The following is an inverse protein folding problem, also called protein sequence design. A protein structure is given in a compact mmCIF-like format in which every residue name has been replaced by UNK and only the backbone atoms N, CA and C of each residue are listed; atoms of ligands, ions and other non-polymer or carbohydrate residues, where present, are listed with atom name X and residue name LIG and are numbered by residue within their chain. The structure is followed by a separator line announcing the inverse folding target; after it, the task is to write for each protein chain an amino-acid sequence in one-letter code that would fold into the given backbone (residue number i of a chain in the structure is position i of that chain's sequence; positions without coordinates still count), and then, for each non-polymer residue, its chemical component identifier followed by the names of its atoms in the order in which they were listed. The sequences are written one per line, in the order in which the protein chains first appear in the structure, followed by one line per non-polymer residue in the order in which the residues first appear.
data_IF_511191194193
#
_entry.id   IF_511191194193
#
_cell.length_a   1.000
_cell.length_b   1.000
_cell.length_c   1.000
_cell.angle_alpha   90.00
_cell.angle_beta   90.00
_cell.angle_gamma   90.00
#
_symmetry.space_group_name_H-M   'P 1'
#
loop_
_entity.id
_entity.type
_entity.pdbx_description
1 polymer ?
#
# COMPACT_ATOMS: atom_id res chain seq x y z
N UNK A 1 -27.54 -18.74 -2.85
CA UNK A 1 -27.39 -17.89 -2.99
C UNK A 1 -27.68 -16.61 -3.89
N UNK A 2 -28.92 -16.12 -4.21
CA UNK A 2 -29.17 -14.87 -5.26
C UNK A 2 -28.94 -13.75 -4.82
N UNK A 3 -28.01 -13.30 -4.27
CA UNK A 3 -27.63 -12.17 -3.72
C UNK A 3 -27.67 -11.18 -4.86
N UNK A 4 -27.88 -11.13 -6.42
CA UNK A 4 -27.91 -10.14 -7.15
C UNK A 4 -29.45 -9.56 -7.39
N UNK A 5 -30.87 -10.38 -7.19
CA UNK A 5 -31.69 -9.84 -7.11
C UNK A 5 -31.95 -8.82 -5.67
N UNK A 6 -31.28 -8.96 -4.70
CA UNK A 6 -31.09 -8.26 -3.34
C UNK A 6 -30.46 -7.18 -3.73
N UNK A 7 -29.58 -7.04 -4.81
CA UNK A 7 -28.52 -5.79 -4.77
C UNK A 7 -29.18 -4.75 -5.62
N UNK A 8 -29.90 -5.73 -6.84
CA UNK A 8 -30.68 -4.70 -8.00
C UNK A 8 -31.60 -3.88 -7.24
N UNK A 9 -32.24 -4.23 -6.03
CA UNK A 9 -33.36 -3.65 -5.28
C UNK A 9 -34.83 -4.42 -5.93
N UNK A 10 -34.55 -5.77 -6.36
CA UNK A 10 -35.88 -6.45 -7.54
C UNK A 10 -36.28 -7.34 -6.15
N UNK A 11 -36.90 -6.47 -4.98
CA UNK A 11 -37.92 -7.03 -4.12
C UNK A 11 -39.23 -8.27 -4.36
N UNK A 12 -39.50 -7.80 -5.38
CA UNK A 12 -40.55 -8.46 -5.82
C UNK A 12 -40.19 -10.01 -6.54
N UNK A 13 -39.14 -10.32 -6.91
CA UNK A 13 -38.65 -11.04 -7.60
C UNK A 13 -37.75 -12.24 -6.36
N UNK A 14 -37.09 -10.93 -5.40
CA UNK A 14 -36.47 -11.71 -4.61
C UNK A 14 -37.99 -12.55 -3.33
N UNK A 15 -38.82 -11.61 -2.97
CA UNK A 15 -40.10 -12.35 -2.58
C UNK A 15 -40.60 -14.01 -3.08
N UNK A 16 -41.12 -13.65 -4.67
CA UNK A 16 -41.01 -15.36 -5.51
C UNK A 16 -39.55 -15.74 -5.56
N UNK A 17 -38.52 -15.46 -5.59
CA UNK A 17 -37.80 -16.53 -4.92
C UNK A 17 -37.62 -17.19 -3.32
N UNK A 18 -37.65 -16.53 -2.93
CA UNK A 18 -37.97 -17.06 -1.42
C UNK A 18 -39.39 -17.90 -1.17
N UNK A 19 -40.36 -17.75 -1.93
CA UNK A 19 -41.15 -18.81 -1.91
C UNK A 19 -41.24 -20.27 -2.26
N UNK A 20 -40.10 -20.45 -3.13
CA UNK A 20 -39.18 -21.66 -3.77
C UNK A 20 -38.82 -21.88 -2.75
N UNK A 21 -37.82 -21.40 -1.91
CA UNK A 21 -36.85 -22.09 -0.98
C UNK A 21 -37.18 -22.95 0.05
N UNK A 22 -36.76 -24.32 -0.08
CA UNK A 22 -36.85 -24.98 1.67
C UNK A 22 -37.22 -24.14 2.67
N UNK A 23 -38.50 -23.49 3.47
CA UNK A 23 -39.08 -23.23 4.22
C UNK A 23 -37.69 -22.94 5.57
N UNK A 24 -37.26 -24.54 5.99
CA UNK A 24 -36.52 -24.76 6.83
C UNK A 24 -35.29 -24.69 6.96
N UNK A 25 -34.43 -23.96 5.49
CA UNK A 25 -33.19 -23.90 5.30
C UNK A 25 -32.74 -22.24 5.99
N UNK A 26 -31.57 -22.54 6.12
CA UNK A 26 -30.61 -21.09 6.35
C UNK A 26 -30.93 -20.06 5.67
N UNK A 27 -30.54 -20.23 4.30
CA UNK A 27 -31.29 -19.22 3.39
C UNK A 27 -32.61 -18.75 3.45
N UNK A 28 -33.29 -19.61 4.01
CA UNK A 28 -34.75 -19.17 4.17
C UNK A 28 -35.09 -17.86 5.00
N UNK A 29 -34.64 -18.42 6.02
CA UNK A 29 -34.58 -17.75 6.97
C UNK A 29 -34.07 -16.85 7.09
N UNK A 30 -32.70 -16.17 6.68
CA UNK A 30 -32.03 -15.14 5.99
C UNK A 30 -32.65 -14.23 5.12
N UNK A 31 -33.03 -14.86 4.13
CA UNK A 31 -33.71 -13.99 3.15
C UNK A 31 -35.28 -13.47 3.59
N UNK A 32 -35.93 -14.23 4.46
CA UNK A 32 -37.29 -13.72 5.10
C UNK A 32 -36.90 -12.47 5.88
N UNK A 33 -35.63 -12.63 6.78
CA UNK A 33 -35.40 -11.59 7.90
C UNK A 33 -35.18 -10.18 6.98
N UNK A 34 -34.35 -10.48 5.54
CA UNK A 34 -34.02 -9.11 4.55
C UNK A 34 -35.04 -8.88 4.17
N UNK A 35 -36.25 -9.53 3.99
CA UNK A 35 -37.56 -9.19 3.22
C UNK A 35 -38.73 -8.18 4.48
N UNK A 36 -38.54 -8.59 5.40
CA UNK A 36 -39.15 -8.21 6.52
C UNK A 36 -38.60 -6.91 7.48
N UNK A 37 -36.86 -6.99 7.29
CA UNK A 37 -36.63 -5.29 7.37
C UNK A 37 -36.54 -4.46 6.28
N UNK A 38 -36.73 -4.99 4.92
CA UNK A 38 -37.09 -4.16 4.21
C UNK A 38 -38.93 -3.49 4.41
N UNK A 39 -39.53 -4.11 4.67
CA UNK A 39 -40.93 -4.00 5.00
C UNK A 39 -41.31 -3.11 6.23
N UNK A 40 -40.39 -3.04 7.56
CA UNK A 40 -40.37 -2.43 8.33
C UNK A 40 -41.26 -3.38 9.13
N UNK A 41 -41.34 -4.37 8.87
CA UNK A 41 -41.87 -5.89 10.13
C UNK A 41 -40.41 -6.32 10.73
N UNK A 42 -40.44 -5.60 11.95
CA UNK A 42 -39.42 -5.70 12.91
C UNK A 42 -39.65 -7.21 13.46
N UNK A 43 -40.20 -7.33 13.92
CA UNK A 43 -40.84 -8.26 14.74
C UNK A 43 -40.83 -10.10 14.24
N UNK A 44 -41.17 -9.90 12.80
CA UNK A 44 -41.08 -10.78 12.42
C UNK A 44 -39.32 -11.26 12.22
N UNK A 45 -38.50 -9.92 11.43
CA UNK A 45 -37.35 -10.34 11.12
C UNK A 45 -36.47 -10.68 12.54
N UNK A 46 -36.76 -10.53 13.21
CA UNK A 46 -36.05 -11.01 14.99
C UNK A 46 -36.55 -12.10 14.93
N UNK A 47 -37.99 -12.89 14.77
CA UNK A 47 -37.69 -14.34 14.82
C UNK A 47 -36.96 -15.13 14.12
N UNK A 48 -37.26 -14.78 12.19
CA UNK A 48 -36.43 -15.41 11.27
C UNK A 48 -34.88 -15.10 11.58
N UNK A 49 -34.43 -14.40 12.49
CA UNK A 49 -32.53 -14.48 12.49
C UNK A 49 -32.49 -15.38 14.27
N UNK A 50 -33.68 -15.74 14.66
CA UNK A 50 -33.09 -16.60 15.55
C UNK A 50 -33.47 -17.63 14.84
N UNK A 51 -34.32 -18.15 14.75
CA UNK A 51 -34.55 -19.35 13.72
C UNK A 51 -33.40 -19.86 12.90
N UNK A 52 -32.28 -18.81 12.18
CA UNK A 52 -31.37 -18.78 11.40
C UNK A 52 -30.29 -18.94 12.39
N UNK A 53 -30.78 -18.47 13.00
CA UNK A 53 -29.25 -18.59 14.54
C UNK A 53 -29.18 -20.04 15.20
N UNK A 54 -30.34 -20.69 15.41
CA UNK A 54 -30.95 -22.17 15.71
C UNK A 54 -30.13 -22.87 14.69
N UNK A 55 -30.00 -23.07 13.71
CA UNK A 55 -29.71 -23.75 12.12
C UNK A 55 -28.31 -24.02 12.22
N UNK A 56 -27.60 -22.44 12.31
CA UNK A 56 -26.29 -22.00 12.69
C UNK A 56 -25.54 -23.01 13.70
N UNK A 57 -26.65 -22.89 14.37
CA UNK A 57 -25.76 -23.42 15.90
C UNK A 57 -25.23 -24.81 16.48
N UNK A 58 -25.70 -25.67 15.31
CA UNK A 58 -25.91 -26.90 15.13
C UNK A 58 -24.23 -26.88 14.18
N UNK A 59 -24.03 -26.70 12.89
CA UNK A 59 -23.49 -26.93 12.04
C UNK A 59 -21.91 -26.04 12.72
N UNK A 60 -22.19 -24.66 12.97
CA UNK A 60 -20.89 -24.14 13.55
C UNK A 60 -20.03 -24.91 14.93
N UNK A 61 -21.00 -25.79 15.58
CA UNK A 61 -20.19 -26.52 16.96
C UNK A 61 -19.48 -27.52 16.02
N UNK A 62 -20.45 -27.92 15.59
CA UNK A 62 -19.15 -29.51 14.33
C UNK A 62 -18.54 -28.71 13.90
N UNK A 63 -18.04 -28.19 13.32
CA UNK A 63 -17.06 -27.66 12.52
C UNK A 63 -16.14 -26.39 13.18
N UNK A 64 -16.63 -25.97 14.33
CA UNK A 64 -15.45 -25.44 15.13
C UNK A 64 -14.65 -25.86 16.17
N UNK A 65 -14.93 -27.48 16.27
CA UNK A 65 -14.08 -28.30 17.09
C UNK A 65 -12.90 -28.74 16.03
N UNK A 66 -12.90 -28.69 14.81
CA UNK A 66 -12.35 -29.61 13.76
C UNK A 66 -11.57 -27.98 13.41
N UNK A 67 -11.63 -26.98 13.06
CA UNK A 67 -10.82 -26.18 12.83
C UNK A 67 -11.04 -24.74 12.09
N UNK A 68 -10.72 -23.42 12.81
CA UNK A 68 -11.21 -22.26 12.64
C UNK A 68 -11.54 -21.99 11.05
N UNK A 69 -10.69 -22.69 10.22
CA UNK A 69 -10.73 -22.46 9.11
C UNK A 69 -11.50 -23.15 8.20
N UNK A 70 -12.17 -24.34 8.91
CA UNK A 70 -13.70 -24.97 8.55
C UNK A 70 -14.88 -24.09 8.64
N UNK A 71 -14.66 -23.79 9.61
CA UNK A 71 -15.91 -22.81 10.56
C UNK A 71 -15.90 -21.62 9.81
N UNK A 72 -15.15 -20.90 9.06
CA UNK A 72 -14.65 -19.62 8.82
C UNK A 72 -15.84 -18.86 8.03
N UNK A 73 -16.57 -20.10 6.78
CA UNK A 73 -17.69 -19.75 5.98
C UNK A 73 -18.92 -19.53 6.77
N UNK A 74 -19.13 -20.05 8.28
CA UNK A 74 -20.00 -20.39 8.81
C UNK A 74 -20.16 -18.65 9.45
N UNK A 75 -19.02 -18.51 10.36
CA UNK A 75 -18.70 -17.32 10.85
C UNK A 75 -18.97 -16.18 10.22
N UNK A 76 -18.69 -16.17 8.42
CA UNK A 76 -19.41 -15.34 8.28
C UNK A 76 -20.71 -14.72 7.82
N UNK A 77 -21.32 -15.85 7.68
CA UNK A 77 -23.01 -16.09 8.03
C UNK A 77 -23.37 -15.54 9.26
N UNK A 78 -23.03 -15.99 10.14
CA UNK A 78 -23.19 -15.72 11.86
C UNK A 78 -22.76 -14.12 11.84
N UNK A 79 -21.83 -13.31 11.26
CA UNK A 79 -21.65 -11.57 11.25
C UNK A 79 -22.40 -11.30 9.84
N UNK A 80 -23.55 -11.84 8.96
CA UNK A 80 -24.36 -11.52 8.39
C UNK A 80 -25.63 -11.04 9.01
N UNK A 81 -26.10 -12.23 9.80
CA UNK A 81 -27.38 -12.34 11.04
C UNK A 81 -27.38 -11.18 12.10
N UNK A 82 -25.81 -11.03 12.27
CA UNK A 82 -25.95 -9.86 13.40
C UNK A 82 -25.54 -8.15 12.44
N UNK A 83 -25.30 -8.17 11.30
CA UNK A 83 -25.81 -7.13 10.32
C UNK A 83 -26.54 -6.76 10.01
N UNK A 84 -27.85 -8.05 9.57
CA UNK A 84 -28.94 -7.68 9.07
C UNK A 84 -29.59 -7.04 10.73
N UNK A 85 -29.40 -7.55 11.82
CA UNK A 85 -29.81 -7.38 13.31
C UNK A 85 -29.78 -5.63 13.63
N UNK A 86 -28.69 -5.14 13.45
CA UNK A 86 -27.85 -3.85 13.22
C UNK A 86 -28.27 -2.90 12.22
N UNK A 87 -28.97 -3.45 10.99
CA UNK A 87 -29.95 -2.80 10.09
C UNK A 87 -31.15 -2.54 10.50
N UNK A 88 -31.86 -3.67 11.57
CA UNK A 88 -33.42 -3.08 12.35
C UNK A 88 -32.89 -1.84 13.15
N UNK A 89 -31.59 -1.94 14.42
CA UNK A 89 -31.31 -1.27 15.27
C UNK A 89 -30.89 0.40 14.48
N UNK A 90 -29.92 0.68 13.48
CA UNK A 90 -30.05 1.65 12.65
C UNK A 90 -31.54 2.27 12.05
N UNK A 91 -32.51 1.46 11.30
CA UNK A 91 -33.76 2.22 11.32
C UNK A 91 -34.82 3.17 12.52
N UNK A 92 -34.32 2.13 13.75
CA UNK A 92 -35.19 2.53 14.82
C UNK A 92 -34.60 3.49 15.79
N UNK A 93 -33.42 3.19 16.01
CA UNK A 93 -32.38 4.42 16.94
C UNK A 93 -31.78 4.90 16.06
N UNK A 94 -31.75 6.24 15.79
CA UNK A 94 -31.30 7.42 14.84
C UNK A 94 -29.11 7.82 15.89
N UNK A 95 -29.99 7.55 16.82
CA UNK A 95 -28.81 8.00 17.71
C UNK A 95 -27.53 7.23 17.78
N UNK A 96 -27.60 5.64 17.26
CA UNK A 96 -26.70 4.38 17.46
C UNK A 96 -25.95 4.61 16.17
N UNK A 97 -27.03 5.31 15.18
CA UNK A 97 -26.62 5.37 13.75
C UNK A 97 -24.54 5.13 13.47
N UNK A 98 -24.02 6.40 14.62
CA UNK A 98 -22.40 6.52 14.05
C UNK A 98 -21.55 5.84 14.44
N UNK A 99 -22.13 5.14 15.72
CA UNK A 99 -21.31 3.97 16.71
C UNK A 99 -21.91 2.53 15.36
N UNK A 100 -22.73 2.30 14.54
CA UNK A 100 -22.97 1.27 13.85
C UNK A 100 -22.01 1.40 12.44
N UNK A 101 -22.11 2.46 11.96
CA UNK A 101 -21.32 2.44 10.81
C UNK A 101 -20.11 2.45 11.40
N UNK A 102 -19.16 2.97 12.36
CA UNK A 102 -18.16 2.96 12.77
C UNK A 102 -17.29 1.54 12.70
N UNK A 103 -18.28 0.74 13.74
CA UNK A 103 -18.52 -0.28 14.07
C UNK A 103 -18.36 -1.80 12.68
N UNK A 104 -19.12 -1.98 11.69
CA UNK A 104 -19.32 -2.09 10.51
C UNK A 104 -17.80 -1.88 9.56
N UNK A 105 -17.16 -0.62 9.94
CA UNK A 105 -15.77 -0.04 8.98
C UNK A 105 -14.93 -1.15 9.88
N UNK A 106 -14.87 -0.72 11.40
CA UNK A 106 -13.65 -1.67 11.76
C UNK A 106 -13.76 -3.73 11.74
N UNK A 107 -14.99 -4.21 11.72
CA UNK A 107 -15.34 -5.06 11.03
C UNK A 107 -14.97 -5.63 9.86
N UNK A 108 -15.24 -4.88 8.75
CA UNK A 108 -14.67 -5.37 7.68
C UNK A 108 -13.44 -5.24 7.21
N UNK A 109 -12.20 -4.63 7.55
CA UNK A 109 -11.12 -4.26 7.75
C UNK A 109 -10.18 -5.49 8.42
N UNK A 110 -11.18 -5.92 9.06
CA UNK A 110 -10.33 -7.39 9.94
C UNK A 110 -10.91 -8.58 9.65
N UNK A 111 -11.94 -8.74 8.94
CA UNK A 111 -12.39 -9.73 7.83
C UNK A 111 -11.59 -10.06 6.97
N UNK A 112 -11.48 -11.53 6.48
CA UNK A 112 -10.24 -11.89 5.55
C UNK A 112 -11.01 -10.52 3.89
N UNK A 113 -9.74 -10.96 3.35
CA UNK A 113 -10.02 -10.68 2.40
C UNK A 113 -10.06 -11.17 0.65
N UNK A 114 -11.62 -11.53 1.03
CA UNK A 114 -12.24 -12.88 0.10
C UNK A 114 -13.13 -11.40 -0.82
N UNK A 115 -13.91 -11.29 -2.16
CA UNK A 115 -14.42 -10.63 -3.02
C UNK A 115 -15.97 -10.76 -2.39
N UNK A 116 -16.31 -12.42 -2.35
CA UNK A 116 -17.22 -13.24 -2.16
C UNK A 116 -17.85 -12.39 -0.68
N UNK A 117 -16.93 -12.54 0.24
CA UNK A 117 -17.88 -12.42 1.12
C UNK A 117 -18.16 -10.54 1.63
N UNK A 118 -16.99 -10.01 1.15
CA UNK A 118 -16.95 -8.40 1.09
C UNK A 118 -18.31 -8.30 0.85
N UNK A 119 -18.51 -8.52 -0.79
CA UNK A 119 -19.95 -8.44 -1.48
C UNK A 119 -20.93 -8.54 -0.68
N UNK A 120 -21.44 -9.73 0.12
CA UNK A 120 -22.51 -10.24 1.08
C UNK A 120 -22.18 -8.91 2.04
N UNK A 121 -21.69 -8.57 2.28
CA UNK A 121 -22.00 -7.48 3.80
C UNK A 121 -21.75 -6.16 3.07
N UNK A 122 -21.47 -5.61 2.27
CA UNK A 122 -21.60 -4.36 1.41
C UNK A 122 -23.54 -4.47 1.25
N UNK A 123 -23.71 -5.90 0.52
CA UNK A 123 -24.78 -5.96 0.55
C UNK A 123 -26.08 -5.73 1.73
N UNK A 124 -25.43 -6.44 2.42
CA UNK A 124 -26.89 -6.11 4.13
C UNK A 124 -26.46 -4.69 4.21
N UNK A 125 -25.28 -3.90 4.31
CA UNK A 125 -25.12 -2.53 4.71
C UNK A 125 -26.57 -1.96 3.82
N UNK A 126 -26.17 -1.66 2.23
CA UNK A 126 -27.18 -0.84 1.39
C UNK A 126 -28.36 -0.90 1.92
N UNK A 127 -28.97 -1.92 2.47
CA UNK A 127 -30.43 -1.52 3.11
C UNK A 127 -30.83 -0.47 3.88
N UNK A 128 -29.47 0.42 4.58
CA UNK A 128 -29.83 1.62 5.12
C UNK A 128 -28.83 2.42 4.63
N UNK A 129 -27.89 2.26 3.91
CA UNK A 129 -26.63 3.19 3.94
C UNK A 129 -26.95 3.52 2.21
N UNK A 130 -26.81 4.68 1.67
CA UNK A 130 -26.51 5.19 0.32
C UNK A 130 -24.97 4.35 -0.43
N UNK A 131 -24.30 4.49 -1.61
CA UNK A 131 -23.69 3.94 -2.30
C UNK A 131 -22.38 5.62 -1.86
N UNK A 132 -22.77 6.52 -1.40
CA UNK A 132 -22.29 8.01 -1.14
C UNK A 132 -21.82 7.85 0.53
N UNK A 133 -22.82 7.58 1.30
CA UNK A 133 -22.23 7.00 2.48
C UNK A 133 -21.01 5.83 2.69
N UNK A 134 -20.99 4.88 2.29
CA UNK A 134 -20.32 3.77 1.85
C UNK A 134 -19.29 4.20 1.30
N UNK A 135 -18.80 5.18 0.65
CA UNK A 135 -17.96 5.19 -0.06
C UNK A 135 -16.94 4.93 0.02
N UNK A 136 -16.55 4.89 0.82
CA UNK A 136 -14.98 4.12 1.57
C UNK A 136 -14.75 3.01 1.46
N UNK A 137 -15.81 2.14 1.91
CA UNK A 137 -15.94 0.44 1.47
C UNK A 137 -15.97 -0.04 0.40
N UNK A 138 -16.82 0.68 -0.64
CA UNK A 138 -16.84 0.39 -2.17
C UNK A 138 -15.38 0.90 -2.58
N UNK A 139 -15.15 1.78 -2.51
CA UNK A 139 -13.38 2.24 -2.73
C UNK A 139 -12.54 1.01 -2.52
N UNK A 140 -12.48 0.68 -0.82
CA UNK A 140 -11.65 -0.72 -0.51
C UNK A 140 -12.02 -1.90 -1.54
N UNK A 141 -13.52 -2.13 -1.64
CA UNK A 141 -14.22 -3.32 -2.70
C UNK A 141 -13.56 -3.55 -3.83
N UNK A 142 -13.54 -2.34 -4.70
CA UNK A 142 -13.17 -1.85 -6.16
C UNK A 142 -11.98 -1.94 -6.03
N UNK A 143 -10.78 -1.90 -5.07
CA UNK A 143 -9.70 -2.24 -5.36
C UNK A 143 -9.15 -3.38 -4.62
N UNK A 144 -10.01 -4.31 -4.43
CA UNK A 144 -9.87 -5.84 -3.31
C UNK A 144 -9.94 -6.46 -4.94
N UNK A 145 -11.28 -6.15 -5.49
CA UNK A 145 -11.77 -6.80 -6.76
C UNK A 145 -10.47 -6.54 -8.12
N UNK A 146 -10.07 -5.58 -8.38
CA UNK A 146 -9.35 -4.86 -8.97
C UNK A 146 -7.83 -6.38 -8.89
N UNK A 147 -7.59 -6.71 -7.62
CA UNK A 147 -6.64 -6.98 -7.49
C UNK A 147 -6.54 -8.09 -7.57
N UNK A 148 -8.02 -8.85 -7.31
CA UNK A 148 -8.12 -10.42 -7.53
C UNK A 148 -8.13 -10.79 -8.80
N UNK A 149 -8.42 -9.39 -9.81
CA UNK A 149 -8.24 -10.04 -11.40
C UNK A 149 -9.99 -9.68 -12.12
N UNK A 150 -11.02 -9.39 -10.74
CA UNK A 150 -12.10 -9.26 -10.88
C UNK A 150 -12.57 -7.91 -11.94
N UNK A 151 -11.79 -7.47 -12.81
CA UNK A 151 -12.50 -6.03 -13.40
C UNK A 151 -13.55 -5.59 -13.24
N UNK A 152 -14.48 -6.77 -13.88
CA UNK A 152 -15.50 -6.09 -14.67
C UNK A 152 -16.90 -5.62 -13.27
N UNK A 153 -16.31 -6.21 -11.94
CA UNK A 153 -17.03 -5.76 -10.41
C UNK A 153 -16.38 -4.27 -10.26
N UNK A 154 -14.57 -4.48 -10.20
CA UNK A 154 -14.32 -3.23 -10.05
C UNK A 154 -14.55 -2.00 -10.51
N UNK A 155 -15.11 -1.81 -12.07
CA UNK A 155 -15.58 -1.44 -13.16
C UNK A 155 -17.00 -0.85 -12.10
N UNK A 156 -17.99 -1.96 -12.76
CA UNK A 156 -19.22 -1.81 -12.04
C UNK A 156 -19.60 -0.78 -10.68
N UNK A 157 -18.72 -1.24 -9.55
CA UNK A 157 -18.77 -0.89 -8.41
C UNK A 157 -18.01 0.82 -8.68
N UNK A 158 -17.11 1.26 -9.25
CA UNK A 158 -16.84 2.54 -9.80
C UNK A 158 -17.89 3.29 -10.23
N UNK A 159 -18.43 2.42 -11.09
CA UNK A 159 -19.90 3.15 -12.05
C UNK A 159 -20.89 3.26 -11.47
N UNK A 160 -20.94 2.56 -10.06
CA UNK A 160 -22.29 3.13 -9.10
C UNK A 160 -22.22 4.22 -8.41
N UNK A 161 -20.39 4.33 -7.44
CA UNK A 161 -20.58 5.42 -6.93
C UNK A 161 -19.79 6.90 -8.02
N UNK A 162 -19.77 6.76 -9.27
CA UNK A 162 -19.81 7.70 -10.28
C UNK A 162 -21.26 8.51 -10.61
N UNK A 163 -21.98 7.33 -10.51
CA UNK A 163 -23.58 7.34 -10.46
C UNK A 163 -23.81 7.81 -12.50
N UNK A 164 -22.20 7.18 -12.89
CA UNK A 164 -22.48 7.54 -14.75
C UNK A 164 -21.72 6.26 -15.38
N UNK A 165 -21.73 5.98 -16.58
CA UNK A 165 -20.45 5.30 -17.07
C UNK A 165 -19.89 6.31 -17.69
N UNK A 166 -18.12 6.58 -17.36
CA UNK A 166 -17.26 7.23 -18.37
C UNK A 166 -17.04 6.62 -19.73
N UNK A 167 -17.22 5.70 -19.70
CA UNK A 167 -17.14 4.31 -20.96
C UNK A 167 -18.10 4.64 -21.65
N UNK A 168 -19.07 4.63 -21.80
CA UNK A 168 -20.93 5.37 -22.72
C UNK A 168 -20.75 6.58 -23.00
N UNK A 169 -19.52 7.42 -22.17
CA UNK A 169 -19.87 9.15 -22.41
C UNK A 169 -19.80 8.95 -23.87
N UNK A 170 -19.98 10.49 -24.50
CA UNK A 170 -19.25 10.56 -26.01
C UNK A 170 -17.85 11.43 -25.51
N UNK A 171 -17.44 12.22 -24.70
CA UNK A 171 -16.46 12.44 -24.05
C UNK A 171 -15.94 11.77 -23.06
N UNK A 172 -14.66 11.17 -22.71
CA UNK A 172 -14.21 10.55 -21.57
C UNK A 172 -14.12 11.74 -20.44
N UNK A 173 -14.65 11.67 -19.29
CA UNK A 173 -14.44 12.67 -18.29
C UNK A 173 -15.07 12.25 -16.96
N UNK A 174 -14.25 12.37 -16.17
CA UNK A 174 -13.96 12.03 -14.87
C UNK A 174 -14.16 12.75 -13.65
N UNK A 175 -14.84 12.89 -12.82
CA UNK A 175 -15.65 14.24 -12.03
C UNK A 175 -14.51 14.43 -10.89
N UNK A 176 -13.58 16.05 -11.12
CA UNK A 176 -12.24 16.00 -10.62
C UNK A 176 -12.93 16.67 -8.95
N UNK A 177 -13.83 16.99 -9.06
CA UNK A 177 -14.82 17.39 -7.27
C UNK A 177 -14.75 16.25 -6.05
N UNK A 178 -14.71 15.09 -7.16
CA UNK A 178 -14.61 13.71 -6.17
C UNK A 178 -13.30 12.75 -6.37
N UNK A 179 -12.52 13.52 -5.38
CA UNK A 179 -10.85 12.92 -6.35
C UNK A 179 -10.31 11.57 -5.71
N UNK A 180 -10.36 11.26 -4.57
CA UNK A 180 -10.87 9.83 -4.15
C UNK A 180 -11.25 8.52 -5.29
N UNK A 181 -12.08 8.94 -5.67
CA UNK A 181 -12.79 8.46 -6.52
C UNK A 181 -12.05 8.26 -8.07
N UNK A 182 -11.97 9.43 -8.67
CA UNK A 182 -10.72 9.93 -9.77
C UNK A 182 -9.94 8.76 -9.95
N UNK A 183 -9.31 8.68 -8.59
CA UNK A 183 -7.69 8.51 -8.37
C UNK A 183 -7.75 6.98 -8.54
N UNK A 184 -9.05 5.98 -7.86
CA UNK A 184 -9.52 4.72 -7.66
C UNK A 184 -9.82 4.68 -8.69
N UNK A 185 -10.51 5.34 -10.10
CA UNK A 185 -10.77 4.79 -11.49
C UNK A 185 -9.66 5.02 -12.30
N UNK A 186 -8.53 6.02 -11.87
CA UNK A 186 -7.37 6.00 -12.64
C UNK A 186 -6.65 4.63 -12.13
N UNK A 187 -6.30 4.35 -11.31
CA UNK A 187 -5.65 2.40 -11.13
C UNK A 187 -6.62 2.15 -11.83
N UNK A 188 -7.75 1.75 -11.88
CA UNK A 188 -8.49 0.79 -12.95
C UNK A 188 -8.46 0.96 -14.13
N UNK A 189 -8.45 2.05 -14.46
CA UNK A 189 -8.08 2.07 -15.99
C UNK A 189 -6.63 1.55 -16.22
N UNK A 190 -5.48 1.94 -15.65
CA UNK A 190 -4.23 1.66 -15.57
C UNK A 190 -4.14 0.13 -15.63
N UNK A 191 -5.04 -0.84 -14.85
CA UNK A 191 -4.80 -1.98 -14.65
C UNK A 191 -5.62 -3.04 -16.06
N UNK A 192 -6.93 -2.20 -16.62
CA UNK A 192 -7.45 -2.56 -17.75
C UNK A 192 -6.46 -2.35 -18.83
N UNK A 193 -5.08 -1.72 -19.01
CA UNK A 193 -4.61 -1.23 -19.84
C UNK A 193 -4.54 -0.38 -20.77
N UNK A 194 -5.56 1.06 -20.65
CA UNK A 194 -5.55 2.01 -20.50
C UNK A 194 -4.21 2.73 -20.34
N UNK A 195 -3.14 2.54 -20.53
CA UNK A 195 -2.34 3.18 -19.58
C UNK A 195 -2.05 4.66 -19.73
N UNK A 196 -2.18 5.34 -20.54
CA UNK A 196 -2.41 6.59 -21.59
C UNK A 196 -2.93 8.09 -20.95
N UNK A 197 -4.44 7.08 -21.11
CA UNK A 197 -5.60 7.59 -20.32
C UNK A 197 -5.49 7.67 -18.78
N UNK A 198 -5.05 6.79 -18.39
CA UNK A 198 -4.89 6.18 -16.57
C UNK A 198 -4.14 7.62 -16.00
N UNK A 199 -2.92 7.97 -16.90
CA UNK A 199 -2.05 8.79 -16.62
C UNK A 199 -2.22 10.46 -17.07
N UNK A 200 -3.04 10.37 -18.06
CA UNK A 200 -3.71 12.18 -18.22
C UNK A 200 -4.61 12.16 -17.56
N UNK A 201 -5.88 11.47 -17.18
CA UNK A 201 -6.73 11.85 -16.16
C UNK A 201 -6.25 11.93 -14.77
N UNK A 202 -4.86 11.32 -14.30
CA UNK A 202 -4.06 11.15 -13.06
C UNK A 202 -3.47 12.79 -12.75
N UNK A 203 -3.05 13.41 -14.10
CA UNK A 203 -2.16 14.63 -14.20
C UNK A 203 -3.58 15.83 -14.04
N UNK A 204 -4.31 15.65 -14.68
CA UNK A 204 -5.28 16.46 -14.55
C UNK A 204 -6.26 16.72 -13.15
N UNK A 205 -6.55 15.71 -12.95
CA UNK A 205 -6.58 15.02 -10.93
C UNK A 205 -5.67 16.28 -9.91
N UNK A 206 -4.45 16.06 -10.06
CA UNK A 206 -3.24 16.82 -9.79
C UNK A 206 -3.26 18.40 -9.71
N UNK A 207 -3.60 18.12 -11.11
CA UNK A 207 -3.95 20.14 -11.19
C UNK A 207 -5.00 20.99 -11.21
N UNK A 208 -5.88 19.91 -10.90
CA UNK A 208 -7.52 20.41 -10.53
C UNK A 208 -7.47 20.69 -8.91
N UNK A 209 -6.61 19.94 -8.55
CA UNK A 209 -6.50 19.91 -7.00
C UNK A 209 -5.28 20.97 -6.43
N UNK A 210 -4.34 21.52 -6.95
CA UNK A 210 -4.05 22.89 -7.04
C UNK A 210 -5.02 24.09 -7.42
N UNK A 211 -5.85 24.16 -8.15
CA UNK A 211 -6.36 25.44 -8.38
C UNK A 211 -7.68 25.72 -7.34
N UNK A 212 -8.35 24.66 -6.31
CA UNK A 212 -8.71 24.62 -4.92
C UNK A 212 -8.12 25.20 -3.91
N UNK A 213 -8.26 26.86 -4.07
CA UNK A 213 -7.77 27.26 -2.98
C UNK A 213 -8.59 27.61 -1.98
N UNK A 214 -8.50 26.82 -0.81
CA UNK A 214 -9.93 27.01 0.13
C UNK A 214 -9.40 27.84 1.70
N UNK A 215 -10.44 28.45 2.06
CA UNK A 215 -10.27 29.29 3.23
C UNK A 215 -10.00 28.74 4.60
N UNK A 216 -9.52 29.36 5.47
CA UNK A 216 -8.42 28.72 6.11
C UNK A 216 -8.70 28.33 7.72
N UNK A 217 -9.88 28.37 8.04
CA UNK A 217 -9.82 27.80 9.71
C UNK A 217 -10.84 26.45 9.96
N UNK A 218 -11.15 25.57 8.89
CA UNK A 218 -12.46 24.35 9.50
C UNK A 218 -12.22 22.88 8.36
N UNK A 219 -10.94 23.73 7.46
CA UNK A 219 -10.63 22.59 6.50
C UNK A 219 -8.92 22.19 6.52
N UNK A 220 -8.46 22.23 7.31
CA UNK A 220 -7.45 21.73 7.92
C UNK A 220 -6.68 20.47 7.55
N UNK A 221 -7.96 19.95 7.60
CA UNK A 221 -8.00 18.38 7.78
C UNK A 221 -7.61 17.85 6.60
N UNK A 222 -8.67 18.50 6.00
CA UNK A 222 -9.36 18.37 4.36
C UNK A 222 -7.83 18.49 3.43
N UNK A 223 -7.41 19.66 3.85
CA UNK A 223 -6.36 19.94 2.77
C UNK A 223 -5.13 19.09 3.45
N UNK A 224 -5.23 18.38 3.95
CA UNK A 224 -3.88 17.60 4.70
C UNK A 224 -4.22 16.19 3.93
N UNK A 225 -5.80 15.44 4.03
CA UNK A 225 -6.01 14.52 3.17
C UNK A 225 -5.69 14.96 1.57
N UNK A 226 -6.24 15.96 1.13
CA UNK A 226 -5.79 16.18 -0.34
C UNK A 226 -4.50 16.29 -0.61
N UNK A 227 -3.75 16.64 0.41
CA UNK A 227 -2.30 16.98 0.09
C UNK A 227 -1.63 15.22 0.35
N UNK A 228 -1.90 14.20 1.17
CA UNK A 228 -2.11 13.21 1.01
C UNK A 228 -2.20 12.29 -0.26
N UNK A 229 -3.16 12.60 -0.89
CA UNK A 229 -3.64 12.09 -1.99
C UNK A 229 -3.08 12.60 -3.05
N UNK A 230 -2.77 14.09 -3.32
CA UNK A 230 -1.61 14.13 -4.11
C UNK A 230 -0.12 13.40 -3.84
N UNK A 231 0.19 13.53 -2.80
CA UNK A 231 1.24 12.30 -2.89
C UNK A 231 1.23 11.34 -2.87
N UNK A 232 -0.09 10.32 -2.88
CA UNK A 232 -0.35 9.56 -3.68
C UNK A 232 -0.29 9.03 -5.06
N UNK A 233 -0.80 10.33 -5.40
CA UNK A 233 -0.92 10.51 -7.35
C UNK A 233 0.57 10.43 -8.18
N UNK A 234 1.71 11.17 -7.19
CA UNK A 234 2.72 11.44 -8.02
C UNK A 234 3.41 10.12 -7.36
N UNK A 235 3.30 9.35 -6.39
CA UNK A 235 3.98 8.04 -5.90
C UNK A 235 3.13 7.23 -7.13
N UNK A 236 1.90 7.24 -7.28
CA UNK A 236 1.54 6.21 -8.57
C UNK A 236 2.22 6.84 -10.17
N UNK A 237 2.22 7.98 -10.48
CA UNK A 237 2.86 8.22 -11.16
C UNK A 237 4.15 8.10 -11.48
N UNK A 238 5.31 8.03 -10.79
CA UNK A 238 6.22 7.48 -10.65
C UNK A 238 6.10 6.11 -10.83
N UNK A 239 5.96 4.86 -9.95
CA UNK A 239 5.72 3.71 -9.93
C UNK A 239 5.35 3.45 -11.45
N UNK A 240 3.95 3.69 -12.19
CA UNK A 240 3.95 4.11 -13.76
C UNK A 240 4.71 4.05 -14.69
N UNK A 241 5.64 5.05 -14.80
CA UNK A 241 6.56 5.11 -15.57
C UNK A 241 7.65 4.64 -15.37
N UNK A 242 7.89 3.78 -14.36
CA UNK A 242 9.22 3.55 -14.16
C UNK A 242 8.61 1.64 -14.77
N UNK A 243 7.74 1.36 -14.26
CA UNK A 243 6.94 0.08 -15.26
C UNK A 243 7.65 0.00 -16.33
N UNK A 244 7.01 1.51 -17.14
CA UNK A 244 7.28 1.13 -18.50
C UNK A 244 8.65 1.57 -18.74
N UNK A 245 9.57 1.55 -18.34
CA UNK A 245 10.94 1.64 -18.54
C UNK A 245 11.97 0.44 -19.00
N UNK A 246 12.41 0.42 -20.43
CA UNK A 246 13.39 -0.59 -20.41
C UNK A 246 14.83 -0.74 -19.23
N UNK A 247 14.50 -1.84 -19.40
CA UNK A 247 16.13 -2.44 -17.81
C UNK A 247 17.25 -1.44 -18.01
N UNK A 248 17.62 -1.40 -19.77
CA UNK A 248 18.90 -0.60 -20.18
C UNK A 248 19.26 0.72 -20.15
N UNK A 249 17.85 1.23 -20.27
CA UNK A 249 18.35 3.10 -19.81
C UNK A 249 18.32 3.24 -19.17
N UNK A 250 19.14 4.63 -19.11
CA UNK A 250 19.14 5.05 -17.51
C UNK A 250 18.51 5.23 -16.56
N UNK A 251 18.14 5.56 -15.32
CA UNK A 251 17.10 6.03 -14.34
C UNK A 251 16.43 7.20 -15.13
N UNK A 252 15.35 7.36 -14.91
CA UNK A 252 14.58 8.57 -15.95
C UNK A 252 14.43 9.87 -14.79
N UNK A 253 14.96 10.74 -14.55
CA UNK A 253 14.67 12.10 -14.17
C UNK A 253 13.70 12.40 -13.33
N UNK A 254 12.86 12.01 -14.15
CA UNK A 254 11.00 11.73 -14.04
C UNK A 254 10.37 11.04 -13.09
N UNK A 255 10.83 10.20 -12.98
CA UNK A 255 10.76 9.18 -11.92
C UNK A 255 11.12 9.94 -10.66
N UNK A 256 12.06 10.09 -10.64
CA UNK A 256 12.95 10.67 -9.25
C UNK A 256 12.04 11.99 -8.73
N UNK A 257 11.94 12.95 -9.81
CA UNK A 257 11.16 13.54 -9.41
C UNK A 257 9.77 13.88 -8.93
N UNK A 258 9.39 12.63 -9.84
CA UNK A 258 7.71 12.56 -8.85
C UNK A 258 7.98 11.71 -8.10
N UNK A 259 9.01 10.88 -7.46
CA UNK A 259 9.10 10.71 -6.02
C UNK A 259 9.44 12.00 -5.17
N UNK A 260 9.80 12.70 -5.59
CA UNK A 260 10.68 13.73 -4.86
C UNK A 260 9.08 14.47 -4.09
N UNK A 261 8.44 14.72 -5.21
CA UNK A 261 7.14 15.81 -4.70
C UNK A 261 6.25 15.09 -4.20
N UNK A 262 6.27 13.71 -4.53
CA UNK A 262 5.43 13.04 -3.78
C UNK A 262 6.02 12.90 -1.99
N UNK A 263 7.27 13.14 -1.58
CA UNK A 263 7.86 13.42 -0.70
C UNK A 263 7.42 14.43 0.21
N UNK A 264 7.66 15.51 -0.24
CA UNK A 264 7.13 17.15 -0.47
C UNK A 264 6.01 17.31 0.03
N UNK A 265 4.32 16.49 -0.38
CA UNK A 265 3.62 16.78 -0.36
C UNK A 265 2.49 16.08 0.93
N UNK A 266 3.59 14.69 1.08
CA UNK A 266 3.62 13.97 2.12
C UNK A 266 4.77 13.42 2.97
N UNK A 267 5.10 14.04 4.10
CA UNK A 267 6.70 14.06 4.83
C UNK A 267 6.48 12.36 5.80
N UNK A 268 5.41 11.91 6.00
CA UNK A 268 5.31 10.43 7.08
C UNK A 268 4.80 9.85 6.00
N UNK A 269 5.11 9.50 4.28
CA UNK A 269 4.84 8.87 3.34
C UNK A 269 5.88 7.61 3.50
N UNK A 270 5.85 6.82 4.17
CA UNK A 270 7.05 5.65 4.17
C UNK A 270 7.37 5.21 2.71
N UNK A 271 6.43 5.03 2.00
CA UNK A 271 6.41 4.60 0.69
C UNK A 271 6.97 5.35 -0.13
N UNK A 272 6.98 6.43 0.19
CA UNK A 272 7.34 7.49 -1.13
C UNK A 272 9.01 7.61 -0.71
N UNK A 273 9.34 7.91 0.32
CA UNK A 273 11.01 8.10 0.84
C UNK A 273 11.35 6.41 0.34
N UNK A 274 10.65 5.26 0.58
CA UNK A 274 11.26 4.31 0.21
C UNK A 274 11.49 4.13 -1.61
N UNK A 275 10.48 4.27 -1.97
CA UNK A 275 10.41 4.31 -3.42
C UNK A 275 11.40 5.87 -3.93
N UNK A 276 11.80 6.62 -3.60
CA UNK A 276 13.06 7.71 -3.71
C UNK A 276 14.21 6.77 -3.26
N UNK A 277 14.41 6.53 -2.56
CA UNK A 277 15.48 6.03 -2.11
C UNK A 277 15.84 4.98 -3.02
N UNK A 278 15.26 3.75 -3.65
CA UNK A 278 15.55 2.94 -4.26
C UNK A 278 15.61 3.19 -5.44
N UNK A 279 15.12 4.02 -6.12
CA UNK A 279 15.82 4.47 -7.77
C UNK A 279 16.82 5.26 -7.42
N UNK A 280 17.15 5.58 -6.63
CA UNK A 280 18.80 6.64 -6.37
C UNK A 280 19.82 5.62 -5.81
N UNK A 281 19.11 4.44 -5.30
CA UNK A 281 20.09 3.44 -5.40
C UNK A 281 20.45 2.72 -6.68
N UNK A 282 19.53 2.09 -7.36
CA UNK A 282 19.58 1.90 -8.51
C UNK A 282 20.16 2.68 -9.64
N UNK A 283 20.23 3.60 -9.62
CA UNK A 283 20.87 4.52 -10.21
C UNK A 283 22.28 4.92 -9.93
N UNK A 284 22.87 4.67 -8.70
CA UNK A 284 24.09 4.34 -8.04
C UNK A 284 24.83 3.17 -9.17
N UNK A 285 23.92 2.06 -8.96
CA UNK A 285 24.34 0.64 -9.80
C UNK A 285 24.21 0.90 -11.21
N UNK A 286 23.38 1.14 -11.74
CA UNK A 286 23.72 1.80 -13.27
C UNK A 286 24.64 1.73 -13.94
N UNK A 287 24.99 3.40 -13.48
CA UNK A 287 26.44 4.30 -13.23
C UNK A 287 28.03 3.38 -12.87
N UNK A 288 27.52 2.73 -12.24
CA UNK A 288 28.45 1.86 -11.57
C UNK A 288 29.09 0.77 -12.67
N UNK A 289 28.28 0.22 -12.62
CA UNK A 289 28.21 -1.25 -14.11
C UNK A 289 28.42 -0.41 -15.23
N UNK A 290 28.02 0.63 -15.70
CA UNK A 290 28.14 1.34 -16.87
C UNK A 290 29.75 2.40 -17.08
N UNK A 291 30.10 2.22 -15.72
CA UNK A 291 32.03 2.78 -15.51
C UNK A 291 32.44 1.56 -15.40
N UNK A 292 32.16 0.24 -15.02
CA UNK A 292 32.98 -0.86 -15.26
C UNK A 292 32.98 -1.61 -16.66
N UNK A 293 31.70 -1.32 -17.71
CA UNK A 293 31.87 -2.04 -18.74
C UNK A 293 32.76 -0.75 -19.72
N UNK A 294 33.18 0.37 -19.52
CA UNK A 294 33.56 1.58 -20.32
C UNK A 294 35.27 1.39 -20.43
N UNK A 295 35.76 0.70 -18.74
CA UNK A 295 37.10 -0.07 -18.12
C UNK A 295 37.60 -1.24 -18.77
N UNK A 296 36.50 -1.92 -18.65
CA UNK A 296 37.03 -3.17 -19.69
C UNK A 296 37.10 -3.19 -21.38
N UNK A 297 36.07 -2.44 -21.39
CA UNK A 297 36.32 -1.97 -23.55
C UNK A 297 37.10 -0.94 -23.65
N UNK A 298 38.38 -0.51 -22.98
CA UNK A 298 39.67 0.25 -22.92
C UNK A 298 40.85 -0.54 -22.85
N UNK A 299 40.84 -1.95 -21.85
CA UNK A 299 41.27 -2.85 -21.65
C UNK A 299 41.85 -3.67 -22.87
N UNK A 300 40.73 -4.12 -23.41
CA UNK A 300 40.85 -5.02 -24.68
C UNK A 300 40.75 -4.41 -25.69
N UNK A 301 41.54 -3.62 -26.54
CA UNK A 301 41.93 -3.38 -27.98
C UNK A 301 43.21 -3.24 -27.87
N UNK A 302 44.52 -3.45 -28.54
CA UNK A 302 45.28 -3.10 -29.52
C UNK A 302 44.94 -1.84 -30.14
N UNK A 303 45.00 -0.87 -30.01
CA UNK A 303 44.78 0.04 -30.77
C UNK A 303 45.51 0.26 -32.02
N UNK A 304 44.94 0.54 -33.14
CA UNK A 304 45.63 1.24 -34.45
C UNK A 304 45.04 2.72 -34.26
N UNK A 305 46.62 3.79 -33.71
CA UNK A 305 46.50 4.96 -33.81
C UNK A 305 45.39 5.40 -34.36
N UNK A 306 44.53 6.28 -33.05
CA UNK A 306 43.69 7.53 -33.55
C UNK A 306 43.42 8.03 -31.97
N UNK A 307 44.34 8.95 -31.32
CA UNK A 307 44.44 9.64 -30.43
C UNK A 307 43.52 10.69 -30.13
N UNK A 308 41.82 10.47 -30.39
CA UNK A 308 41.03 11.34 -29.87
C UNK A 308 39.74 11.49 -29.49
N UNK A 309 39.02 10.81 -29.39
CA UNK A 309 38.08 9.63 -28.60
C UNK A 309 37.81 9.12 -27.09
N UNK A 310 39.02 8.96 -26.43
CA UNK A 310 38.63 8.27 -25.24
C UNK A 310 38.77 9.53 -23.82
N UNK A 311 37.79 10.82 -23.54
CA UNK A 311 37.78 11.87 -22.92
C UNK A 311 37.75 11.41 -21.74
N UNK A 312 38.68 11.56 -20.44
CA UNK A 312 38.62 11.35 -19.21
C UNK A 312 37.81 11.70 -18.69
N UNK A 313 37.04 12.69 -19.12
CA UNK A 313 36.04 14.22 -18.36
C UNK A 313 34.52 12.71 -18.52
N UNK A 314 34.67 12.02 -18.92
CA UNK A 314 33.38 10.74 -18.74
C UNK A 314 33.41 10.54 -17.85
N UNK A 315 34.58 9.58 -17.45
CA UNK A 315 34.37 8.69 -16.08
C UNK A 315 34.74 9.37 -14.86
N UNK A 316 35.27 10.77 -14.71
CA UNK A 316 34.89 11.97 -13.71
C UNK A 316 33.35 12.00 -13.50
N UNK A 317 32.24 12.45 -14.78
CA UNK A 317 31.22 12.69 -14.40
C UNK A 317 30.21 11.83 -14.14
N UNK A 318 30.99 10.36 -14.59
CA UNK A 318 29.78 9.36 -13.82
C UNK A 318 30.52 8.97 -12.44
N UNK A 319 31.89 9.36 -11.74
CA UNK A 319 31.88 9.12 -10.45
C UNK A 319 30.87 10.44 -9.70
N UNK A 320 30.93 11.77 -10.38
CA UNK A 320 30.56 12.36 -9.23
C UNK A 320 28.72 12.49 -9.69
N UNK A 321 28.12 11.89 -10.35
CA UNK A 321 27.02 11.25 -10.50
C UNK A 321 26.65 10.44 -9.63
N UNK A 322 27.06 9.27 -9.30
CA UNK A 322 27.48 8.08 -8.51
C UNK A 322 27.63 8.46 -6.74
N UNK A 323 28.40 9.65 -6.56
CA UNK A 323 28.32 10.45 -5.44
C UNK A 323 26.79 10.86 -5.34
N UNK A 324 26.49 11.96 -6.49
CA UNK A 324 25.40 12.69 -5.94
C UNK A 324 24.25 11.29 -5.49
N UNK A 325 23.67 10.46 -6.22
CA UNK A 325 22.99 9.52 -6.23
C UNK A 325 22.98 9.02 -4.86
N UNK A 326 24.11 8.57 -4.54
CA UNK A 326 24.67 7.89 -3.21
C UNK A 326 23.81 8.61 -1.97
N UNK A 327 24.39 10.05 -1.91
CA UNK A 327 24.32 10.74 -0.78
C UNK A 327 22.59 10.89 -1.04
N UNK A 328 21.61 10.81 -2.43
CA UNK A 328 20.44 11.31 -2.04
C UNK A 328 19.86 9.60 -1.14
N UNK A 329 20.29 8.28 -1.94
CA UNK A 329 19.84 7.26 -1.48
C UNK A 329 19.63 6.83 0.00
N UNK A 330 21.06 7.59 0.29
CA UNK A 330 21.25 7.36 2.32
C UNK A 330 20.32 7.86 2.78
N UNK A 331 20.16 9.59 2.63
CA UNK A 331 19.72 10.37 3.02
C UNK A 331 17.52 9.63 3.39
N UNK A 332 17.22 9.30 2.05
CA UNK A 332 15.89 8.99 1.64
C UNK A 332 15.69 7.24 2.49
N UNK A 333 16.77 6.50 2.15
CA UNK A 333 16.70 5.22 3.39
C UNK A 333 16.29 5.31 4.86
N UNK A 334 17.75 6.30 5.75
CA UNK A 334 17.33 6.86 6.81
C UNK A 334 15.75 7.32 6.95
N UNK A 335 15.19 8.12 6.02
CA UNK A 335 14.04 8.67 6.67
C UNK A 335 13.15 8.01 6.29
N UNK A 336 13.33 6.44 5.23
CA UNK A 336 11.99 5.61 5.63
C UNK A 336 12.47 4.82 6.20
N UNK A 337 13.43 4.04 7.13
CA UNK A 337 13.87 3.25 8.38
C UNK A 337 13.27 3.86 9.20
N UNK A 338 13.39 5.36 9.42
CA UNK A 338 13.33 6.38 10.19
C UNK A 338 11.31 6.07 10.69
N UNK A 339 10.99 5.76 9.74
CA UNK A 339 9.15 5.76 9.14
C UNK A 339 9.19 4.53 9.03
N UNK A 340 9.51 3.60 8.88
CA UNK A 340 9.08 1.73 8.99
C UNK A 340 8.19 1.45 10.31
N UNK A 341 7.50 1.00 10.26
CA UNK A 341 6.49 0.44 11.72
C UNK A 341 7.02 -1.13 11.60
N UNK A 342 7.64 -1.88 10.75
CA UNK A 342 8.10 -3.09 10.30
C UNK A 342 8.99 -3.65 10.16
N UNK A 343 9.11 -4.76 9.75
CA UNK A 343 10.68 -4.84 9.19
C UNK A 343 11.18 -4.24 8.08
N UNK A 344 12.72 -3.68 8.86
CA UNK A 344 13.34 -2.87 7.77
C UNK A 344 14.70 -3.46 7.06
N UNK A 345 14.93 -4.51 7.42
CA UNK A 345 15.99 -5.15 7.52
C UNK A 345 16.85 -4.88 6.11
N UNK A 346 16.26 -5.24 4.73
CA UNK A 346 16.28 -5.13 3.53
C UNK A 346 16.75 -3.40 3.22
N UNK A 347 16.15 -2.32 3.35
CA UNK A 347 16.06 -0.85 3.87
C UNK A 347 17.83 -0.86 4.55
N UNK A 348 17.72 -1.53 5.92
CA UNK A 348 19.86 -1.42 6.62
C UNK A 348 20.52 -1.92 5.60
N UNK A 349 20.00 -3.08 5.11
CA UNK A 349 21.22 -3.61 4.49
C UNK A 349 21.50 -2.88 3.17
N UNK A 350 20.85 -2.14 2.42
CA UNK A 350 20.82 -1.29 1.31
C UNK A 350 21.59 -0.23 1.87
N UNK A 351 21.62 0.29 3.19
CA UNK A 351 22.58 1.19 3.43
C UNK A 351 23.58 0.65 4.00
N UNK A 352 23.74 -0.34 4.29
CA UNK A 352 25.09 -0.92 4.75
C UNK A 352 25.80 -1.07 3.46
N UNK A 353 25.44 -1.38 2.03
CA UNK A 353 26.13 -1.91 0.83
C UNK A 353 26.53 -0.07 -0.04
N UNK A 354 25.52 0.67 0.47
CA UNK A 354 25.92 2.15 0.35
C UNK A 354 27.90 2.55 0.90
N UNK A 355 27.13 2.30 2.30
CA UNK A 355 27.92 2.45 3.26
C UNK A 355 29.74 1.88 3.52
N UNK A 356 29.15 0.43 3.17
CA UNK A 356 30.91 0.00 2.68
C UNK A 356 31.46 0.34 1.69
N UNK A 357 31.08 0.45 0.20
CA UNK A 357 31.04 1.21 -1.25
C UNK A 357 31.81 2.43 -1.18
N UNK A 358 30.90 3.02 -0.53
CA UNK A 358 30.82 4.55 -1.10
C UNK A 358 31.23 5.56 0.36
N UNK A 359 31.37 4.84 1.69
CA UNK A 359 31.55 5.93 2.72
C UNK A 359 32.49 5.85 2.86
N UNK A 360 34.14 5.91 2.30
CA UNK A 360 34.91 6.84 1.86
C UNK A 360 34.89 8.11 1.44
N UNK A 361 34.04 8.37 1.02
CA UNK A 361 33.77 10.09 0.47
C UNK A 361 33.42 10.43 1.22
N UNK A 362 33.70 11.87 1.23
CA UNK A 362 33.21 12.73 2.61
C UNK A 362 31.62 13.30 2.50
N UNK A 363 31.22 13.18 1.51
CA UNK A 363 29.76 13.64 1.25
C UNK A 363 28.69 12.86 1.50
N UNK A 364 29.07 11.26 1.16
CA UNK A 364 28.54 10.06 1.93
C UNK A 364 28.76 9.77 3.18
N UNK A 365 30.19 9.92 3.41
CA UNK A 365 30.32 10.22 5.34
C UNK A 365 29.37 11.21 6.20
N UNK A 366 29.20 12.00 5.40
CA UNK A 366 28.39 13.61 6.25
C UNK A 366 26.90 12.97 6.64
N UNK A 367 27.11 12.17 5.59
CA UNK A 367 25.11 11.59 5.00
C UNK A 367 24.80 10.75 5.98
N UNK A 368 25.82 10.00 6.19
CA UNK A 368 25.87 8.75 7.28
C UNK A 368 26.01 9.01 8.80
N UNK A 369 26.60 10.15 9.15
CA UNK A 369 27.03 10.51 10.01
C UNK A 369 25.41 11.18 10.87
N UNK A 370 25.30 11.82 9.98
CA UNK A 370 23.69 12.71 10.34
C UNK A 370 22.63 11.65 10.39
N UNK A 371 22.25 11.07 9.46
CA UNK A 371 21.25 9.64 9.63
C UNK A 371 21.39 8.36 10.43
N UNK A 372 22.64 8.11 10.97
CA UNK A 372 22.60 7.33 12.03
C UNK A 372 22.35 7.49 13.53
N UNK A 373 22.25 8.84 13.49
CA UNK A 373 21.18 9.68 14.84
C UNK A 373 20.46 9.49 15.27
N UNK A 374 19.45 9.21 13.76
CA UNK A 374 18.05 9.48 13.49
C UNK A 374 17.22 7.97 13.79
N UNK A 375 18.38 6.95 13.45
CA UNK A 375 17.31 5.54 13.59
C UNK A 375 17.73 4.74 14.63
N UNK A 376 16.88 4.39 15.34
CA UNK A 376 16.85 3.39 16.24
C UNK A 376 18.19 2.67 16.80
N UNK A 377 18.46 2.13 17.62
CA UNK A 377 19.61 1.31 17.94
C UNK A 377 19.44 -0.42 17.86
N UNK A 378 17.65 -0.08 17.98
CA UNK A 378 17.56 -1.88 17.92
C UNK A 378 17.33 -2.46 16.16
N UNK A 379 17.05 -1.28 15.08
CA UNK A 379 16.73 -1.07 13.89
C UNK A 379 18.86 -1.68 14.06
N UNK A 380 20.13 -1.71 14.28
CA UNK A 380 21.13 -2.28 14.02
C UNK A 380 21.74 -3.41 14.27
N UNK A 381 20.60 -3.90 15.53
CA UNK A 381 20.76 -5.44 16.11
C UNK A 381 20.99 -6.35 14.58
N UNK A 382 19.64 -6.13 14.00
CA UNK A 382 19.75 -6.62 13.11
C UNK A 382 20.52 -7.07 11.92
N UNK A 383 21.57 -6.07 11.91
CA UNK A 383 22.79 -6.24 11.48
C UNK A 383 24.05 -5.82 11.71
N UNK A 384 24.23 -6.20 13.07
CA UNK A 384 25.25 -6.45 14.05
C UNK A 384 26.46 -7.25 13.09
N UNK A 385 25.99 -8.46 12.90
CA UNK A 385 26.83 -9.53 12.31
C UNK A 385 27.62 -8.69 11.43
N UNK A 386 27.07 -8.68 9.98
CA UNK A 386 27.58 -7.32 9.28
C UNK A 386 28.41 -6.28 9.20
N UNK A 387 28.17 -5.73 10.16
CA UNK A 387 29.10 -4.58 10.64
C UNK A 387 30.51 -5.17 11.57
N UNK A 388 30.76 -6.14 12.50
CA UNK A 388 31.26 -6.50 12.93
C UNK A 388 32.42 -7.00 11.89
N UNK A 389 31.69 -8.14 10.70
CA UNK A 389 32.68 -8.71 10.14
C UNK A 389 33.00 -7.45 9.29
N UNK A 390 32.95 -6.43 9.14
CA UNK A 390 33.77 -5.31 8.73
C UNK A 390 34.47 -4.37 9.31
N UNK A 391 34.86 -4.37 10.59
CA UNK A 391 35.54 -4.16 11.71
C UNK A 391 36.94 -3.77 11.11
N UNK A 392 37.23 -4.70 10.35
CA UNK A 392 38.57 -4.23 10.35
C UNK A 392 39.18 -3.46 9.09
N UNK A 393 37.69 -2.92 8.40
CA UNK A 393 38.53 -1.86 7.07
C UNK A 393 39.39 -1.27 7.05
N UNK A 394 40.15 -1.55 5.87
CA UNK A 394 40.93 -0.36 5.83
C UNK A 394 40.68 0.92 5.83
N UNK A 395 39.38 1.39 4.96
CA UNK A 395 38.96 2.66 4.70
C UNK A 395 38.58 3.09 6.28
N UNK A 396 39.12 3.97 6.53
CA UNK A 396 38.99 5.10 7.50
C UNK A 396 38.24 5.81 8.01
N UNK A 397 37.24 6.22 7.38
CA UNK A 397 35.98 6.71 7.17
C UNK A 397 34.86 5.98 7.74
N UNK A 398 34.96 4.96 7.49
CA UNK A 398 34.09 3.97 7.51
C UNK A 398 34.26 2.76 8.16
N UNK A 399 35.63 2.82 8.90
CA UNK A 399 36.08 2.33 10.13
C UNK A 399 35.70 3.13 11.63
N UNK A 400 35.88 4.20 11.70
CA UNK A 400 35.52 5.10 12.78
C UNK A 400 33.91 5.29 12.87
N UNK A 401 33.26 5.16 11.31
CA UNK A 401 31.85 4.98 11.93
C UNK A 401 31.49 3.51 12.42
N UNK A 402 32.11 2.51 12.07
CA UNK A 402 31.41 1.25 12.54
C UNK A 402 32.28 1.35 13.78
N UNK A 403 32.92 1.59 14.26
CA UNK A 403 33.47 1.31 15.42
C UNK A 403 32.26 2.33 16.38
N UNK A 404 32.37 3.46 16.24
CA UNK A 404 31.26 4.62 17.08
C UNK A 404 29.98 3.97 17.18
N UNK A 405 29.08 3.24 15.90
CA UNK A 405 28.10 2.73 16.29
C UNK A 405 28.14 1.52 16.79
N UNK A 406 29.22 0.48 16.71
CA UNK A 406 29.53 -0.70 17.55
C UNK A 406 29.95 -0.06 19.49
N UNK A 407 29.78 1.09 19.61
CA UNK A 407 30.49 1.39 20.48
C UNK A 407 29.25 1.79 21.29
N UNK A 408 28.12 2.43 20.73
CA UNK A 408 27.00 2.75 21.41
C UNK A 408 25.62 2.16 21.31
N UNK A 409 25.99 0.96 20.51
CA UNK A 409 25.05 -0.15 20.66
C UNK A 409 25.60 -1.22 22.15
N UNK A 410 27.28 -1.19 22.26
CA UNK A 410 26.98 -1.85 23.36
C UNK A 410 26.81 -0.69 24.36
N UNK A 411 27.08 0.24 24.67
CA UNK A 411 26.09 0.94 25.92
C UNK A 411 24.84 0.62 26.20
N UNK A 412 23.98 0.63 25.37
CA UNK A 412 22.63 0.51 25.56
C UNK A 412 21.96 -1.07 25.40
N UNK A 413 22.97 -2.06 24.97
CA UNK A 413 22.54 -3.12 24.99
C UNK A 413 24.23 -4.23 25.16
N UNK A 414 24.54 -4.18 26.62
CA UNK A 414 25.42 -4.80 26.71
C UNK A 414 25.59 -6.45 26.20
N UNK A 415 24.43 -7.08 26.65
CA UNK A 415 24.32 -8.31 26.84
C UNK A 415 24.57 -8.79 25.05
N UNK A 416 23.77 -8.11 24.04
CA UNK A 416 24.14 -8.63 22.81
C UNK A 416 25.08 -8.39 22.14
N UNK A 417 26.30 -7.84 22.78
CA UNK A 417 27.68 -7.39 21.74
C UNK A 417 28.37 -8.37 22.97
N UNK A 418 27.89 -9.25 24.18
CA UNK A 418 29.00 -10.24 24.44
C UNK A 418 28.66 -11.63 24.09
N UNK A 419 26.98 -12.17 23.60
CA UNK A 419 26.82 -12.78 22.70
C UNK A 419 27.51 -12.85 21.65
N UNK A 420 27.10 -11.87 20.51
CA UNK A 420 27.87 -11.65 18.97
C UNK A 420 29.35 -11.72 18.87
N UNK A 421 30.43 -11.23 19.92
CA UNK A 421 31.61 -11.55 19.92
C UNK A 421 32.15 -12.46 20.44
N UNK A 422 31.16 -13.35 21.57
CA UNK A 422 31.64 -14.65 21.88
C UNK A 422 31.11 -15.70 20.59
N UNK A 423 30.38 -15.27 19.62
CA UNK A 423 29.64 -16.09 18.08
C UNK A 423 31.00 -15.77 17.53
N UNK A 424 31.76 -15.05 17.64
CA UNK A 424 32.66 -14.63 16.35
C UNK A 424 33.95 -14.84 16.77
N UNK A 425 34.45 -14.66 17.63
CA UNK A 425 35.68 -15.91 18.60
C UNK A 425 35.17 -16.74 18.18
N UNK A 426 34.31 -17.90 18.10
CA UNK A 426 33.84 -18.99 18.27
C UNK A 426 34.38 -19.23 16.60
N UNK A 427 33.53 -18.44 16.07
CA UNK A 427 33.47 -18.30 14.28
C UNK A 427 34.75 -18.14 14.02
N UNK A 428 35.99 -17.80 14.45
CA UNK A 428 37.40 -17.54 13.84
C UNK A 428 37.39 -16.47 13.04
N UNK A 429 37.06 -15.25 13.32
CA UNK A 429 36.91 -14.40 12.55
C UNK A 429 38.21 -12.96 12.97
N UNK A 430 38.86 -13.65 13.71
CA UNK A 430 40.20 -12.90 14.07
C UNK A 430 41.67 -12.82 13.94
#
# INVERSE_FOLDING_TARGET
MHFELFFLGLWDAMEEYVRHINVNSLDSCFYNAVLAVHQGRYAAAEKYLEEARDVIDTELTAMAAESYSRAYDTMVIVQMLSEVEETMHYKMMPEKRPLICQMWWKRLQECQRTVEDWQKFLQVRSLVLSPDDMRRMWLKFASLCRKNGKMALSHGTLVLLLHYDPNKSEEFTLPLHKPDLTYAYCKHLYCEGRKDLAISQLNLLIESTCKLGLPKHSHEQMQKDLMRLKAKCFLRLGHWTEMNCPENEPPLPQVMLYYRKATEFDKDMYKAWHALACTNFNAVLYYKQKSAHQKSAATGVEAPDDSSKYSPRCSLQNENLITVYAVQAVRCFFRSVALCSGNSLQETLRLLTLWFDYGQNPEVYDALMEGIATVKIETWLQVITQLIARIDTTRHLVNRLITQLLTDIGKEHPHVSELNFSYLLLAGCF
#
